data_IF_173604464973
#
_entry.id   IF_173604464973
#
_cell.length_a   1.000
_cell.length_b   1.000
_cell.length_c   1.000
_cell.angle_alpha   90.00
_cell.angle_beta   90.00
_cell.angle_gamma   90.00
#
_symmetry.space_group_name_H-M   'P 1'
#
loop_
_entity.id
_entity.type
_entity.pdbx_description
1 polymer ?
#
# COMPACT_ATOMS: atom_id res chain seq x y z
N UNK A 1 -23.33 39.77 2.31
CA UNK A 1 -22.18 39.25 1.28
C UNK A 1 -20.69 39.35 1.72
N UNK A 2 -19.62 38.02 1.71
CA UNK A 2 -18.51 38.57 2.55
C UNK A 2 -17.88 39.57 1.71
N UNK A 3 -17.24 40.83 2.19
CA UNK A 3 -16.74 41.86 2.08
C UNK A 3 -15.13 41.57 1.07
N UNK A 4 -15.03 41.76 -0.03
CA UNK A 4 -13.94 40.38 -0.95
C UNK A 4 -12.84 41.84 -0.50
N UNK A 5 -12.92 42.78 -0.12
CA UNK A 5 -11.87 43.85 -0.04
C UNK A 5 -10.94 43.55 1.35
N UNK A 6 -11.98 43.15 2.08
CA UNK A 6 -10.95 42.30 3.36
C UNK A 6 -9.90 41.05 3.01
N UNK A 7 -10.34 40.37 2.44
CA UNK A 7 -9.39 39.20 2.14
C UNK A 7 -8.18 39.54 1.58
N UNK A 8 -8.01 40.92 0.80
CA UNK A 8 -6.34 40.90 0.11
C UNK A 8 -5.31 41.80 0.79
N UNK A 9 -6.27 41.92 2.43
CA UNK A 9 -5.15 42.30 3.39
C UNK A 9 -4.54 41.20 4.33
N UNK A 10 -4.93 40.33 4.28
CA UNK A 10 -4.38 38.87 5.05
C UNK A 10 -3.30 38.66 4.92
N UNK A 11 -2.48 38.74 3.46
CA UNK A 11 -1.12 38.34 2.83
C UNK A 11 -0.27 39.38 2.86
N UNK A 12 0.27 40.02 3.35
CA UNK A 12 1.56 40.71 3.33
C UNK A 12 2.28 40.40 2.39
N UNK A 13 2.39 41.28 1.20
CA UNK A 13 3.47 40.80 -0.19
C UNK A 13 5.10 41.82 0.69
N UNK A 14 6.05 41.18 0.97
CA UNK A 14 6.99 41.73 0.91
C UNK A 14 7.84 42.20 -0.01
N UNK A 15 6.84 43.55 0.52
CA UNK A 15 7.81 44.86 -0.98
C UNK A 15 8.84 45.86 -0.22
N UNK A 16 10.09 44.81 -0.11
CA UNK A 16 11.07 45.55 0.34
C UNK A 16 11.59 46.23 -1.37
N UNK A 17 11.60 47.21 -1.64
CA UNK A 17 12.42 48.34 -2.61
C UNK A 17 13.63 48.83 -2.10
N UNK A 18 14.81 49.18 -2.41
CA UNK A 18 15.25 49.28 -3.52
C UNK A 18 16.91 49.03 -3.74
N UNK A 19 17.55 48.30 -4.37
CA UNK A 19 18.84 48.95 -4.88
C UNK A 19 19.66 47.99 -5.90
N UNK A 20 19.53 48.68 -7.44
CA UNK A 20 20.66 48.57 -7.64
C UNK A 20 21.28 47.34 -8.90
N UNK A 21 20.75 47.30 -10.20
CA UNK A 21 21.82 46.72 -11.05
C UNK A 21 22.32 44.96 -11.37
N UNK A 22 21.97 44.71 -12.18
CA UNK A 22 22.60 44.07 -13.26
C UNK A 22 22.07 43.33 -14.05
N UNK A 23 21.64 42.83 -15.48
CA UNK A 23 20.81 42.17 -16.42
C UNK A 23 21.40 40.63 -16.06
N UNK A 24 20.43 39.68 -16.25
CA UNK A 24 20.69 38.72 -17.10
C UNK A 24 21.91 37.50 -16.42
N UNK A 25 21.38 36.43 -15.60
CA UNK A 25 20.74 35.47 -16.37
C UNK A 25 20.20 33.95 -14.90
N UNK A 26 18.88 33.76 -15.32
CA UNK A 26 18.56 32.55 -14.50
C UNK A 26 19.34 32.17 -13.47
N UNK A 27 18.55 32.50 -11.83
CA UNK A 27 18.34 31.68 -10.85
C UNK A 27 18.03 30.42 -11.37
N UNK A 28 18.97 29.01 -11.30
CA UNK A 28 18.33 27.77 -11.91
C UNK A 28 17.27 27.59 -11.15
N UNK A 29 16.24 27.49 -11.69
CA UNK A 29 15.20 27.18 -11.63
C UNK A 29 15.05 25.25 -10.86
N UNK A 30 15.84 24.94 -9.66
CA UNK A 30 16.13 23.94 -9.45
C UNK A 30 14.89 23.43 -9.64
N UNK A 31 14.91 21.91 -10.19
CA UNK A 31 13.82 20.67 -11.15
C UNK A 31 12.67 20.95 -9.84
N UNK A 32 11.86 20.96 -9.86
CA UNK A 32 10.54 20.72 -9.13
C UNK A 32 10.32 19.01 -10.04
N UNK A 33 10.98 18.51 -9.35
CA UNK A 33 10.81 16.83 -9.30
C UNK A 33 8.66 16.92 -8.98
N UNK A 34 8.15 16.57 -9.70
CA UNK A 34 6.66 17.12 -9.44
C UNK A 34 6.88 15.56 -8.99
N UNK A 35 6.62 15.43 -7.39
CA UNK A 35 6.52 14.47 -6.52
C UNK A 35 5.30 13.53 -7.03
N UNK A 36 5.04 12.29 -7.37
CA UNK A 36 4.09 11.70 -7.91
C UNK A 36 3.31 11.43 -6.75
N UNK A 37 3.85 10.86 -5.58
CA UNK A 37 3.10 10.81 -4.26
C UNK A 37 3.34 12.13 -3.47
N UNK A 38 2.79 12.45 -2.40
CA UNK A 38 2.65 13.14 -1.21
C UNK A 38 3.68 12.58 -0.28
N UNK A 39 4.58 13.86 0.43
CA UNK A 39 5.30 13.22 0.67
C UNK A 39 5.32 12.58 2.28
N UNK A 40 4.17 12.32 2.91
CA UNK A 40 3.92 11.18 3.63
C UNK A 40 3.44 9.78 3.35
N UNK A 41 2.89 9.59 2.47
CA UNK A 41 2.30 8.48 1.66
C UNK A 41 3.64 7.99 1.06
N UNK A 42 4.30 8.90 0.91
CA UNK A 42 6.00 8.75 -0.01
C UNK A 42 6.54 7.88 0.91
N UNK A 43 7.22 8.25 2.48
CA UNK A 43 7.78 7.54 3.42
C UNK A 43 6.80 6.59 3.91
N UNK A 44 5.57 6.02 4.06
CA UNK A 44 4.80 5.54 4.60
C UNK A 44 5.37 3.97 3.29
N UNK A 45 5.15 4.21 2.27
CA UNK A 45 5.48 3.14 1.56
C UNK A 45 7.08 2.83 1.66
N UNK A 46 7.82 3.77 1.71
CA UNK A 46 9.49 3.77 2.00
C UNK A 46 9.52 2.81 3.34
N UNK A 47 8.95 3.18 3.96
CA UNK A 47 9.10 2.38 5.82
C UNK A 47 8.92 0.48 5.06
N UNK A 48 7.54 0.79 4.59
CA UNK A 48 7.02 -0.52 3.87
C UNK A 48 8.12 -1.58 3.60
N UNK A 49 8.75 -0.60 2.59
CA UNK A 49 10.00 -1.75 1.90
C UNK A 49 10.71 -1.76 1.97
N UNK A 50 11.29 -1.28 2.67
CA UNK A 50 12.69 -1.47 3.89
C UNK A 50 12.36 -2.77 5.16
N UNK A 51 10.53 -2.58 5.25
CA UNK A 51 10.40 -3.67 6.46
C UNK A 51 10.36 -5.41 5.90
N UNK A 52 10.11 -5.02 4.11
CA UNK A 52 9.83 -6.36 3.27
C UNK A 52 10.91 -6.97 2.90
N UNK A 53 12.26 -5.90 2.79
CA UNK A 53 13.23 -6.63 2.69
C UNK A 53 13.27 -7.25 1.08
N UNK A 54 12.70 -6.96 0.11
CA UNK A 54 12.26 -7.41 -1.60
C UNK A 54 12.22 -6.50 -2.49
N UNK A 55 13.60 -6.94 -3.15
CA UNK A 55 13.45 -6.22 -4.69
C UNK A 55 12.00 -6.11 -5.50
N UNK A 56 11.96 -4.97 -6.26
CA UNK A 56 10.39 -5.32 -7.39
C UNK A 56 10.92 -6.06 -8.37
N UNK A 57 11.85 -6.83 -8.85
CA UNK A 57 11.89 -7.75 -9.42
C UNK A 57 11.13 -9.59 -9.47
N UNK A 58 12.07 -9.47 -7.50
CA UNK A 58 11.25 -10.56 -6.70
C UNK A 58 9.38 -10.22 -6.71
N UNK A 59 9.00 -9.39 -6.48
CA UNK A 59 7.50 -8.83 -6.34
C UNK A 59 6.98 -9.46 -7.62
N UNK A 60 7.35 -8.60 -8.76
CA UNK A 60 6.64 -8.68 -10.29
C UNK A 60 6.95 -10.56 -10.01
N UNK A 61 7.87 -11.04 -10.25
CA UNK A 61 8.01 -12.22 -10.59
C UNK A 61 7.25 -13.31 -9.77
N UNK A 62 7.21 -12.57 -8.69
CA UNK A 62 5.82 -13.13 -7.73
C UNK A 62 4.50 -12.98 -8.26
N UNK A 63 4.43 -12.07 -8.62
CA UNK A 63 2.92 -11.68 -9.06
C UNK A 63 2.86 -12.08 -10.99
N UNK A 64 3.11 -12.69 -11.65
CA UNK A 64 3.26 -12.49 -12.52
C UNK A 64 3.31 -14.86 -12.56
N UNK A 65 4.36 -15.59 -12.10
CA UNK A 65 4.17 -16.65 -11.54
C UNK A 65 3.22 -17.06 -10.76
N UNK A 66 2.95 -16.39 -9.65
CA UNK A 66 2.82 -17.27 -8.32
C UNK A 66 3.84 -17.82 -7.39
N UNK A 67 5.07 -17.68 -7.54
CA UNK A 67 5.63 -18.51 -6.98
C UNK A 67 6.55 -17.69 -5.34
N UNK A 68 6.00 -16.90 -4.59
CA UNK A 68 5.92 -16.66 -3.30
C UNK A 68 4.51 -17.09 -2.79
N UNK A 69 3.79 -18.31 -2.68
CA UNK A 69 2.66 -18.13 -2.17
C UNK A 69 2.41 -18.34 -0.52
N UNK A 70 4.07 -19.34 -0.28
CA UNK A 70 4.00 -19.46 1.28
C UNK A 70 4.37 -18.13 2.30
N UNK A 71 3.90 -16.67 1.41
CA UNK A 71 4.25 -15.45 2.33
C UNK A 71 3.44 -14.83 2.46
N UNK A 72 2.05 -15.08 3.49
CA UNK A 72 1.05 -14.02 3.49
C UNK A 72 1.14 -12.75 4.11
N UNK A 73 2.30 -12.59 4.82
CA UNK A 73 2.58 -10.86 5.43
C UNK A 73 3.49 -10.39 4.43
N UNK A 74 4.16 -11.04 3.38
CA UNK A 74 4.64 -9.74 2.15
C UNK A 74 3.55 -9.27 1.45
N UNK A 75 2.27 -10.13 1.68
CA UNK A 75 1.01 -9.69 -0.15
C UNK A 75 0.29 -8.72 1.41
N UNK A 76 0.33 -9.45 2.21
CA UNK A 76 -0.61 -7.96 3.30
C UNK A 76 -0.04 -6.72 3.46
N UNK A 77 1.18 -6.56 2.97
CA UNK A 77 2.12 -5.60 3.46
C UNK A 77 1.97 -4.64 1.90
N UNK A 78 2.28 -5.35 1.08
CA UNK A 78 1.94 -4.85 -0.50
C UNK A 78 0.66 -4.44 -0.84
N UNK A 79 -0.39 -5.26 -0.03
CA UNK A 79 -1.56 -4.78 -0.39
C UNK A 79 -2.21 -3.33 0.48
N UNK A 80 -1.40 -2.91 1.81
CA UNK A 80 -1.10 -1.55 2.05
C UNK A 80 -0.31 -0.42 1.45
N UNK A 81 0.18 -1.06 0.56
CA UNK A 81 0.83 -0.13 -0.28
C UNK A 81 0.07 0.14 -1.73
N UNK A 82 -1.18 -0.39 -2.09
CA UNK A 82 -1.76 0.03 -3.07
C UNK A 82 -2.43 1.29 -3.61
N UNK A 83 -1.61 2.18 -4.74
CA UNK A 83 -1.80 3.48 -4.71
C UNK A 83 -3.35 3.41 -5.12
N UNK A 84 -3.56 5.01 -4.69
CA UNK A 84 -5.26 5.31 -5.50
C UNK A 84 -4.89 5.56 -6.71
N UNK A 85 -6.47 5.88 -7.07
CA UNK A 85 -6.37 5.82 -8.63
C UNK A 85 -5.77 6.69 -9.15
N UNK A 86 -5.78 8.30 -8.44
CA UNK A 86 -4.83 9.22 -8.81
C UNK A 86 -3.60 8.99 -8.99
N UNK A 87 -3.08 8.22 -8.15
CA UNK A 87 -1.32 7.82 -7.94
C UNK A 87 -1.21 7.01 -8.68
N UNK A 88 -2.09 6.25 -9.49
CA UNK A 88 -1.91 5.30 -10.50
C UNK A 88 -1.63 5.61 -11.58
N UNK A 89 -2.43 6.84 -12.11
CA UNK A 89 -2.55 7.15 -13.14
C UNK A 89 -0.88 8.35 -13.45
N UNK A 90 -0.91 8.99 -12.20
CA UNK A 90 0.35 10.39 -12.01
C UNK A 90 1.87 8.76 -12.13
N UNK A 91 1.68 7.55 -11.80
CA UNK A 91 3.36 6.79 -11.81
C UNK A 91 2.60 6.32 -12.88
N UNK A 92 1.97 5.69 -13.72
CA UNK A 92 2.29 5.03 -15.01
C UNK A 92 2.30 6.24 -16.21
N UNK A 93 1.53 7.33 -15.96
CA UNK A 93 1.90 8.69 -17.20
C UNK A 93 3.02 9.39 -16.71
N UNK A 94 3.84 9.19 -15.52
CA UNK A 94 5.23 9.98 -15.50
C UNK A 94 6.34 8.98 -16.92
N UNK A 95 6.48 10.12 -17.74
CA UNK A 95 7.65 9.84 -18.55
C UNK A 95 8.93 10.63 -18.51
N UNK A 96 9.08 11.07 -17.20
CA UNK A 96 10.42 11.65 -16.37
C UNK A 96 11.50 10.72 -16.67
N UNK A 97 12.37 11.14 -16.53
CA UNK A 97 13.95 10.86 -15.96
C UNK A 97 13.89 9.54 -14.82
N UNK A 98 13.64 8.11 -15.17
CA UNK A 98 13.58 7.15 -14.29
C UNK A 98 15.20 6.74 -13.06
N UNK A 99 16.08 7.61 -13.77
CA UNK A 99 16.93 7.90 -12.50
C UNK A 99 17.16 8.91 -11.10
N UNK A 100 15.99 9.76 -11.33
CA UNK A 100 15.27 10.80 -10.93
C UNK A 100 14.05 11.20 -9.72
N UNK A 101 13.32 9.80 -10.15
CA UNK A 101 12.15 9.49 -9.16
C UNK A 101 12.91 8.83 -8.09
N UNK A 102 11.97 8.91 -6.65
CA UNK A 102 11.81 8.46 -5.64
C UNK A 102 12.27 6.90 -5.84
N UNK A 103 12.90 6.14 -4.77
CA UNK A 103 13.08 4.27 -5.40
C UNK A 103 11.52 3.59 -5.01
N UNK A 104 11.01 4.35 -3.90
CA UNK A 104 9.64 4.12 -3.66
C UNK A 104 8.37 3.89 -4.33
N UNK A 105 8.58 5.38 -4.97
CA UNK A 105 7.94 5.41 -6.50
C UNK A 105 8.25 4.77 -7.76
N UNK A 106 9.47 4.16 -7.78
CA UNK A 106 9.97 3.63 -8.79
C UNK A 106 9.51 2.19 -8.87
N UNK A 107 9.37 1.90 -7.84
CA UNK A 107 9.11 0.46 -7.06
C UNK A 107 7.67 0.50 -7.74
N UNK A 108 6.59 0.80 -6.84
CA UNK A 108 4.98 1.19 -7.35
C UNK A 108 4.95 1.09 -8.65
N UNK A 109 5.77 2.48 -9.92
CA UNK A 109 5.76 2.72 -10.89
C UNK A 109 5.80 1.02 -11.91
N UNK A 110 6.99 -0.25 -11.18
CA UNK A 110 7.48 -1.22 -11.85
C UNK A 110 6.54 -2.17 -11.63
N UNK A 111 5.80 -1.96 -10.44
CA UNK A 111 4.75 -3.21 -9.98
C UNK A 111 3.38 -2.67 -10.68
N UNK A 112 3.02 -1.50 -10.89
CA UNK A 112 2.18 -1.01 -11.52
C UNK A 112 2.35 -1.51 -13.44
N UNK A 113 2.95 -1.66 -14.18
CA UNK A 113 3.62 -2.14 -15.34
C UNK A 113 2.72 -4.05 -14.73
N UNK A 114 2.55 -4.77 -13.96
CA UNK A 114 2.26 -6.00 -14.29
C UNK A 114 0.83 -5.44 -14.09
N UNK A 115 -0.06 -6.12 -15.38
CA UNK A 115 -1.55 -6.36 -15.67
C UNK A 115 -2.37 -6.53 -14.52
N UNK A 116 -3.35 -5.82 -13.58
CA UNK A 116 -4.09 -5.80 -12.42
C UNK A 116 -3.26 -6.50 -11.05
N UNK A 117 -1.75 -5.94 -11.11
CA UNK A 117 -1.05 -5.51 -9.83
C UNK A 117 -1.80 -6.18 -8.88
N UNK A 118 -2.01 -5.39 -7.90
CA UNK A 118 -2.98 -4.80 -6.68
C UNK A 118 -3.88 -5.96 -6.61
N UNK A 119 -5.15 -6.00 -7.78
CA UNK A 119 -5.72 -7.47 -7.69
C UNK A 119 -4.54 -8.31 -7.34
N UNK A 120 -4.08 -8.75 -8.04
CA UNK A 120 -3.22 -10.53 -8.47
C UNK A 120 -2.56 -10.64 -6.72
N UNK A 121 -2.12 -9.19 -6.11
CA UNK A 121 -1.91 -9.39 -4.62
C UNK A 121 -2.74 -9.42 -3.51
N UNK A 122 -4.29 -8.96 -3.98
CA UNK A 122 -5.42 -9.78 -3.26
C UNK A 122 -5.60 -10.99 -3.07
N UNK A 123 -5.68 -11.59 -4.68
CA UNK A 123 -5.99 -12.98 -4.75
C UNK A 123 -4.75 -13.71 -4.31
N UNK A 124 -3.07 -13.41 -4.01
CA UNK A 124 -2.21 -14.24 -3.46
C UNK A 124 -2.32 -14.13 -2.12
N UNK A 125 -2.82 -12.73 -1.68
CA UNK A 125 -3.07 -12.72 -0.17
C UNK A 125 -4.14 -13.86 0.51
N UNK A 126 -5.15 -13.73 -0.26
CA UNK A 126 -6.20 -14.94 -0.11
C UNK A 126 -6.18 -16.14 -0.28
N UNK A 127 -5.27 -16.41 -1.46
CA UNK A 127 -4.57 -17.90 -1.89
C UNK A 127 -3.71 -18.61 -0.70
N UNK A 128 -2.76 -17.55 -0.19
CA UNK A 128 -1.72 -17.62 1.02
C UNK A 128 -2.37 -18.29 2.37
N UNK A 129 -3.46 -17.88 2.98
CA UNK A 129 -4.52 -17.71 3.80
C UNK A 129 -5.37 -19.03 3.50
N UNK A 130 -5.93 -19.43 2.73
CA UNK A 130 -6.51 -20.09 2.58
C UNK A 130 -6.04 -21.61 3.36
N UNK A 131 -5.74 -22.36 3.08
CA UNK A 131 -5.46 -23.55 3.69
C UNK A 131 -5.49 -23.42 5.30
N UNK A 132 -4.96 -22.42 5.73
CA UNK A 132 -4.94 -22.07 7.71
C UNK A 132 -6.14 -21.65 7.95
N UNK A 133 -7.07 -20.95 6.91
CA UNK A 133 -9.00 -20.61 7.41
C UNK A 133 -9.84 -21.99 7.25
N UNK A 134 -9.57 -22.63 6.19
CA UNK A 134 -9.79 -24.13 5.90
C UNK A 134 -9.61 -24.53 7.08
N UNK A 135 -8.66 -24.88 7.32
CA UNK A 135 -7.94 -25.90 8.75
C UNK A 135 -8.45 -25.30 9.77
N UNK A 136 -8.32 -24.29 9.93
CA UNK A 136 -8.81 -23.88 11.19
C UNK A 136 -10.55 -23.91 11.46
N UNK A 137 -11.45 -24.02 10.07
CA UNK A 137 -12.53 -24.02 10.27
C UNK A 137 -13.06 -25.57 10.52
N UNK A 138 -12.57 -26.25 9.84
CA UNK A 138 -12.95 -27.50 10.15
C UNK A 138 -12.34 -28.17 11.58
N UNK A 139 -10.76 -27.83 12.49
CA UNK A 139 -10.87 -28.07 13.67
C UNK A 139 -12.24 -27.53 14.56
N UNK A 140 -12.60 -25.77 13.96
CA UNK A 140 -13.51 -25.41 15.00
C UNK A 140 -14.66 -26.81 14.97
N UNK A 141 -15.75 -27.02 14.12
CA UNK A 141 -16.43 -28.01 13.45
C UNK A 141 -16.26 -28.97 14.42
N UNK A 142 -15.32 -29.96 14.02
CA UNK A 142 -14.49 -31.04 14.73
C UNK A 142 -14.57 -30.83 16.43
N UNK A 143 -14.12 -29.88 17.12
CA UNK A 143 -14.40 -29.78 18.27
C UNK A 143 -15.84 -29.28 18.81
N UNK A 144 -16.78 -29.12 18.23
CA UNK A 144 -18.12 -28.76 18.35
C UNK A 144 -18.43 -30.15 18.51
N UNK A 145 -18.15 -30.74 17.60
CA UNK A 145 -19.33 -32.05 17.04
C UNK A 145 -18.84 -33.26 18.34
N UNK A 146 -17.37 -33.21 18.74
CA UNK A 146 -17.03 -33.93 20.05
C UNK A 146 -17.23 -34.07 21.09
N UNK A 147 -17.66 -32.46 21.41
CA UNK A 147 -18.19 -31.67 22.83
C UNK A 147 -19.87 -32.01 22.66
N UNK A 148 -19.98 -32.21 21.66
CA UNK A 148 -21.95 -32.65 21.91
C UNK A 148 -21.98 -33.86 22.11
N UNK A 149 -21.22 -35.06 21.25
CA UNK A 149 -21.19 -36.63 21.81
C UNK A 149 -20.90 -36.41 22.95
N UNK A 150 -19.80 -36.24 23.52
CA UNK A 150 -19.60 -36.24 25.18
C UNK A 150 -20.62 -36.07 25.64
N UNK A 151 -21.13 -34.61 25.92
CA UNK A 151 -22.39 -34.46 26.35
C UNK A 151 -23.51 -35.39 26.45
N UNK A 152 -23.57 -35.84 25.41
CA UNK A 152 -24.82 -36.72 25.22
C UNK A 152 -24.54 -38.39 25.75
N UNK A 153 -23.05 -38.41 25.64
CA UNK A 153 -22.83 -39.88 26.10
C UNK A 153 -22.62 -39.67 27.37
N UNK A 154 -22.35 -38.81 28.28
CA UNK A 154 -22.38 -38.06 29.65
C UNK A 154 -23.67 -38.08 30.04
N UNK A 155 -24.85 -37.83 29.48
CA UNK A 155 -26.81 -37.88 29.72
C UNK A 155 -26.47 -39.06 30.08
N UNK A 156 -26.48 -39.74 28.66
CA UNK A 156 -26.61 -41.39 28.61
C UNK A 156 -26.39 -42.22 29.77
N UNK A 157 -25.66 -42.20 30.17
CA UNK A 157 -24.63 -42.67 31.26
C UNK A 157 -24.97 -42.38 32.61
N UNK A 158 -25.65 -41.29 32.78
CA UNK A 158 -26.29 -40.57 34.08
C UNK A 158 -27.31 -41.10 33.91
N UNK A 159 -28.63 -41.65 32.83
CA UNK A 159 -29.85 -42.10 33.16
C UNK A 159 -29.80 -43.37 33.12
N UNK A 160 -28.65 -44.15 33.06
CA UNK A 160 -28.69 -45.72 32.67
C UNK A 160 -28.23 -46.35 34.42
N UNK A 161 -27.78 -45.29 35.33
CA UNK A 161 -27.66 -45.30 37.05
C UNK A 161 -28.24 -44.56 37.99
N UNK A 162 -29.11 -44.17 37.04
CA UNK A 162 -30.63 -43.85 38.59
C UNK A 162 -31.96 -44.88 38.26
#
# INVERSE_FOLDING_TARGET
SVDEAAMENLFPQNSTAAAAGNSGQAAARGGQHSRLLDPKRLQNVAIMLKALNVTADEVIGALVHGNLEDKPELYETLAKMAPTKEEELKLKDYSGDLSKIDPAERFLKDVLNVPFAFKRVDAMLYRANFDAEVNYLRKSFGTMEVTSYDELMIASYNLHFT
#
